data_IF_426382262845
#
_entry.id   IF_426382262845
#
_cell.length_a   1.000
_cell.length_b   1.000
_cell.length_c   1.000
_cell.angle_alpha   90.00
_cell.angle_beta   90.00
_cell.angle_gamma   90.00
#
_symmetry.space_group_name_H-M   'P 1'
#
loop_
_entity.id
_entity.type
_entity.pdbx_description
1 polymer ?
#
# COMPACT_ATOMS: atom_id res chain seq x y z
N UNK A 1 16.35 0.59 18.07
CA UNK A 1 15.19 1.10 17.21
C UNK A 1 14.96 1.00 16.06
N UNK A 2 13.08 1.75 16.20
CA UNK A 2 12.52 1.59 15.22
C UNK A 2 12.16 2.71 14.33
N UNK A 3 12.31 3.09 13.43
CA UNK A 3 11.68 3.83 12.49
C UNK A 3 10.23 3.26 11.06
N UNK A 4 10.10 4.65 11.13
CA UNK A 4 8.99 4.41 9.71
C UNK A 4 9.02 5.54 9.04
N UNK A 5 8.93 5.35 7.33
CA UNK A 5 9.42 6.17 6.65
C UNK A 5 7.81 6.04 5.48
N UNK A 6 7.64 7.16 4.84
CA UNK A 6 6.38 6.91 3.48
C UNK A 6 8.20 6.78 2.37
N UNK A 7 7.65 6.71 1.07
CA UNK A 7 9.13 5.91 0.74
C UNK A 7 9.82 7.21 -0.33
N UNK A 8 8.93 8.51 -0.53
CA UNK A 8 9.78 9.43 -0.99
C UNK A 8 10.23 10.48 0.46
N UNK A 9 9.60 10.33 1.79
CA UNK A 9 11.25 10.71 2.89
C UNK A 9 12.16 9.55 2.90
N UNK A 10 11.81 8.60 2.74
CA UNK A 10 13.10 7.81 2.93
C UNK A 10 14.08 7.82 1.61
N UNK A 11 13.65 8.55 0.65
CA UNK A 11 14.47 8.72 -0.74
C UNK A 11 15.32 10.06 -0.51
N UNK A 12 14.97 11.18 0.34
CA UNK A 12 14.97 12.03 0.84
C UNK A 12 16.01 11.92 1.83
N UNK A 13 16.40 11.09 2.92
CA UNK A 13 16.51 10.81 3.85
C UNK A 13 18.05 10.07 3.16
N UNK A 14 18.02 8.90 2.08
CA UNK A 14 18.92 8.26 2.00
C UNK A 14 19.66 9.04 0.91
N UNK A 15 19.19 10.01 0.22
CA UNK A 15 20.28 11.02 -0.45
C UNK A 15 20.79 12.10 0.29
N UNK A 16 20.63 11.88 2.15
CA UNK A 16 21.15 12.82 3.01
C UNK A 16 22.28 12.00 3.60
N UNK A 17 22.11 10.72 3.05
CA UNK A 17 23.52 9.97 3.77
C UNK A 17 24.71 9.21 3.04
N UNK A 18 26.03 9.52 3.88
CA UNK A 18 26.80 9.16 3.20
C UNK A 18 27.54 8.11 4.09
N UNK A 19 28.76 7.57 3.60
CA UNK A 19 29.51 6.49 4.45
C UNK A 19 30.02 6.97 5.79
N UNK A 20 29.78 8.20 5.84
CA UNK A 20 30.75 8.71 7.37
C UNK A 20 29.29 8.82 7.94
N UNK A 21 28.45 9.06 7.13
CA UNK A 21 27.10 9.83 8.05
C UNK A 21 26.12 8.30 8.88
N UNK A 22 26.22 7.65 7.62
CA UNK A 22 25.30 6.52 7.95
C UNK A 22 25.76 5.42 9.00
N UNK A 23 26.55 5.88 9.57
CA UNK A 23 27.10 5.45 10.89
C UNK A 23 25.74 5.28 12.31
N UNK A 24 25.12 6.51 11.81
CA UNK A 24 24.14 7.14 13.16
C UNK A 24 22.97 6.08 12.82
N UNK A 25 22.72 5.11 11.92
CA UNK A 25 22.04 4.40 11.66
C UNK A 25 22.08 2.91 12.26
N UNK A 26 23.21 2.81 12.46
CA UNK A 26 23.67 1.22 13.35
C UNK A 26 22.77 1.10 14.66
N UNK A 27 21.58 1.82 15.27
CA UNK A 27 21.10 1.65 16.46
C UNK A 27 19.54 0.98 15.82
N UNK A 28 19.49 1.19 14.35
CA UNK A 28 17.69 0.60 13.49
C UNK A 28 18.07 -1.05 14.04
N UNK A 29 16.91 -1.39 14.35
CA UNK A 29 16.83 -2.99 14.33
C UNK A 29 15.72 -2.84 13.25
N UNK A 30 14.90 -2.02 12.96
CA UNK A 30 13.87 -2.30 11.64
C UNK A 30 13.51 -1.04 11.12
N UNK A 31 13.33 -0.86 10.18
CA UNK A 31 12.78 0.22 9.49
C UNK A 31 11.39 0.08 8.62
N UNK A 32 10.33 0.31 8.65
CA UNK A 32 9.20 0.07 8.19
C UNK A 32 9.02 1.73 6.91
N UNK A 33 8.27 0.85 5.82
CA UNK A 33 8.16 1.91 4.40
C UNK A 33 6.23 1.42 4.60
N UNK A 34 5.52 2.57 4.29
CA UNK A 34 4.09 2.42 3.82
C UNK A 34 3.79 3.86 3.42
N UNK A 35 2.61 4.13 2.82
CA UNK A 35 1.89 5.27 2.25
C UNK A 35 1.94 5.60 0.65
N UNK A 36 3.06 4.65 -0.26
CA UNK A 36 3.58 4.67 -1.40
C UNK A 36 3.48 3.57 -1.93
N UNK A 37 4.04 3.34 -3.10
CA UNK A 37 4.71 2.06 -3.94
C UNK A 37 6.09 2.12 -3.55
N UNK A 38 6.84 1.35 -2.66
CA UNK A 38 8.25 1.59 -2.36
C UNK A 38 9.23 0.76 -3.60
N UNK A 39 9.61 1.78 -3.98
CA UNK A 39 10.92 1.19 -5.42
C UNK A 39 12.01 0.21 -4.77
N UNK A 40 12.43 -0.33 -5.75
CA UNK A 40 13.42 -1.41 -5.55
C UNK A 40 14.87 -1.32 -5.43
N UNK A 41 14.77 0.02 -6.37
CA UNK A 41 16.37 0.91 -6.13
C UNK A 41 16.95 1.04 -5.16
N UNK A 42 15.36 1.88 -4.14
CA UNK A 42 15.24 2.99 -3.06
C UNK A 42 15.87 1.65 -2.06
N UNK A 43 15.15 0.39 -2.24
CA UNK A 43 15.39 -0.38 -1.13
C UNK A 43 17.08 -0.75 -1.39
N UNK A 44 17.72 -1.42 -2.44
CA UNK A 44 19.29 -1.65 -2.44
C UNK A 44 19.80 -0.43 -1.75
N UNK A 45 20.04 0.83 -2.29
CA UNK A 45 20.70 1.91 -2.16
C UNK A 45 20.81 2.03 -0.47
N UNK A 46 19.79 1.46 -0.03
CA UNK A 46 19.39 1.24 1.72
C UNK A 46 20.13 0.28 2.48
N UNK A 47 19.93 -0.66 1.36
CA UNK A 47 20.97 -1.68 1.95
C UNK A 47 22.16 -1.73 2.27
N UNK A 48 22.72 -1.29 1.36
CA UNK A 48 24.06 -0.95 1.05
C UNK A 48 24.98 0.12 1.70
N UNK A 49 24.08 1.12 2.12
CA UNK A 49 24.23 2.17 3.00
C UNK A 49 24.12 2.04 4.78
N UNK A 50 23.40 0.97 5.20
CA UNK A 50 22.73 0.76 6.48
C UNK A 50 23.00 -0.74 6.78
N UNK A 51 22.65 -1.79 6.32
CA UNK A 51 22.35 -2.82 6.66
C UNK A 51 21.31 -3.25 7.69
N UNK A 52 20.25 -1.90 8.00
CA UNK A 52 18.97 -1.93 8.89
C UNK A 52 18.03 -2.72 7.95
N UNK A 53 17.36 -4.00 8.14
CA UNK A 53 16.43 -4.22 7.60
C UNK A 53 14.97 -3.89 7.47
N UNK A 54 14.57 -3.23 5.76
CA UNK A 54 13.67 -2.41 5.96
C UNK A 54 12.49 -2.82 5.27
N UNK A 55 10.98 -2.89 5.57
CA UNK A 55 9.88 -3.85 5.40
C UNK A 55 9.07 -2.71 4.80
N UNK A 56 8.37 -3.47 3.90
CA UNK A 56 7.04 -2.64 2.82
C UNK A 56 5.68 -3.05 3.90
N UNK A 57 5.41 -1.80 4.47
CA UNK A 57 3.52 -2.17 4.61
C UNK A 57 2.55 -1.76 3.74
N UNK A 58 1.53 -2.05 3.40
CA UNK A 58 0.59 -1.59 2.75
C UNK A 58 -0.55 -2.14 3.65
N UNK A 59 -1.28 -0.76 3.42
CA UNK A 59 -3.10 -0.70 3.87
C UNK A 59 -3.41 0.84 3.81
N UNK A 60 -5.15 0.53 3.65
CA UNK A 60 -5.81 2.22 3.58
C UNK A 60 -5.75 2.06 5.41
N UNK A 61 -6.69 3.63 5.58
CA UNK A 61 -6.92 3.68 6.92
C UNK A 61 -8.40 3.26 7.37
N UNK A 62 -9.05 2.91 6.15
CA UNK A 62 -10.16 1.63 6.30
C UNK A 62 -10.05 0.53 6.97
N UNK A 63 -8.90 -0.11 6.88
CA UNK A 63 -8.34 -1.10 7.45
C UNK A 63 -7.26 -1.26 8.25
N UNK A 64 -7.46 0.08 9.32
CA UNK A 64 -6.57 0.05 10.41
C UNK A 64 -4.77 0.23 10.03
N UNK A 65 -4.54 1.20 8.93
CA UNK A 65 -3.23 1.67 8.27
C UNK A 65 -2.15 0.56 7.51
N UNK A 66 -2.38 -0.88 8.41
CA UNK A 66 -1.20 -1.61 7.64
C UNK A 66 -1.99 -3.03 7.68
N UNK A 67 -2.28 -3.68 6.30
CA UNK A 67 -2.63 -4.73 6.54
C UNK A 67 -1.78 -6.09 5.74
N UNK A 68 -0.91 -5.51 5.07
CA UNK A 68 -0.14 -6.58 4.67
C UNK A 68 1.50 -5.94 4.71
N UNK A 69 2.59 -6.93 4.34
CA UNK A 69 3.75 -6.86 4.91
C UNK A 69 5.21 -7.57 3.60
N UNK A 70 5.77 -7.10 3.50
CA UNK A 70 6.78 -8.24 3.19
C UNK A 70 7.99 -7.05 3.33
N UNK A 71 9.34 -8.30 3.20
CA UNK A 71 10.82 -8.12 3.83
C UNK A 71 11.24 -7.49 2.39
N UNK A 72 11.65 -6.03 2.64
CA UNK A 72 12.54 -5.91 1.36
C UNK A 72 13.90 -5.43 1.61
N UNK A 73 14.60 -6.39 2.06
CA UNK A 73 15.85 -6.74 2.24
C UNK A 73 16.26 -7.87 1.83
N UNK A 74 17.61 -8.17 1.60
CA UNK A 74 18.20 -9.64 1.60
C UNK A 74 18.24 -10.67 0.82
N UNK A 75 17.58 -11.82 0.24
CA UNK A 75 17.10 -12.53 -0.57
C UNK A 75 15.98 -12.05 -0.60
N UNK A 76 15.18 -11.84 -0.20
CA UNK A 76 13.43 -11.09 -0.71
C UNK A 76 13.93 -10.16 -1.80
N UNK A 77 14.62 -9.35 -1.09
CA UNK A 77 14.77 -8.26 -2.30
C UNK A 77 15.59 -8.33 -3.52
N UNK A 78 16.34 -9.35 -3.36
CA UNK A 78 17.27 -9.79 -4.55
C UNK A 78 16.05 -10.32 -5.42
N UNK A 79 15.17 -10.87 -4.83
CA UNK A 79 14.47 -11.69 -5.88
C UNK A 79 13.40 -10.78 -6.68
N UNK A 80 12.69 -9.46 -6.46
CA UNK A 80 12.29 -8.94 -6.67
C UNK A 80 12.64 -8.75 -8.00
N UNK A 81 11.59 -8.50 -9.15
CA UNK A 81 12.84 -8.52 -10.29
C UNK A 81 11.61 -7.16 -11.07
N UNK A 82 10.72 -6.94 -10.47
CA UNK A 82 9.94 -5.46 -10.84
C UNK A 82 10.84 -4.18 -10.19
N UNK A 83 9.99 -3.24 -10.62
CA UNK A 83 10.20 -1.53 -10.42
C UNK A 83 10.05 -1.26 -8.81
N UNK A 84 9.27 -2.27 -7.93
CA UNK A 84 8.42 -1.63 -6.78
C UNK A 84 8.30 -3.05 -6.16
N UNK A 85 8.50 -2.78 -4.56
CA UNK A 85 8.85 -4.28 -4.05
C UNK A 85 6.94 -4.32 -4.07
N UNK A 86 6.62 -5.85 -3.72
CA UNK A 86 5.53 -5.84 -3.13
C UNK A 86 4.55 -6.02 -2.06
N UNK A 87 3.52 -5.87 -2.29
CA UNK A 87 2.69 -5.41 -0.72
C UNK A 87 2.88 -6.61 0.02
N UNK A 88 3.11 -7.83 -0.49
CA UNK A 88 3.01 -8.90 0.36
C UNK A 88 2.25 -9.94 0.97
N UNK A 89 2.37 -10.41 2.03
CA UNK A 89 1.43 -11.22 2.51
C UNK A 89 0.63 -10.42 3.65
N UNK A 90 -0.68 -11.02 3.71
CA UNK A 90 -1.36 -10.17 5.21
C UNK A 90 -0.81 -10.49 6.77
N UNK A 91 -1.12 -9.65 7.09
CA UNK A 91 -0.82 -9.73 8.94
C UNK A 91 -1.84 -10.58 9.28
N UNK A 92 -1.29 -10.90 10.75
CA UNK A 92 -2.69 -11.35 11.52
C UNK A 92 -4.58 -10.66 11.61
N UNK A 93 -4.83 -12.15 11.65
CA UNK A 93 -6.86 -11.88 11.29
C UNK A 93 -6.61 -10.84 10.27
N UNK A 94 -6.34 -10.94 9.24
CA UNK A 94 -6.25 -9.98 8.09
C UNK A 94 -6.46 -10.68 6.57
N UNK A 95 -6.92 -10.73 5.68
CA UNK A 95 -7.05 -11.30 4.26
C UNK A 95 -7.12 -10.77 3.58
N UNK A 96 -6.38 -10.59 1.93
CA UNK A 96 -6.17 -10.04 0.63
C UNK A 96 -7.20 -11.22 0.10
N UNK A 97 -7.81 -10.06 -1.02
CA UNK A 97 -8.51 -11.24 -2.26
C UNK A 97 -8.85 -10.59 -3.68
N UNK A 98 -8.21 -11.01 -4.37
CA UNK A 98 -8.09 -10.31 -5.36
C UNK A 98 -9.11 -11.06 -6.52
N UNK A 99 -9.94 -10.18 -7.07
CA UNK A 99 -11.26 -10.80 -7.74
C UNK A 99 -11.42 -10.37 -9.14
N UNK A 100 -11.95 -10.71 -10.18
CA UNK A 100 -12.36 -10.43 -11.23
C UNK A 100 -13.56 -9.50 -11.52
N UNK A 101 -14.01 -8.84 -12.31
CA UNK A 101 -15.48 -8.13 -11.81
C UNK A 101 -16.73 -8.75 -11.81
N UNK A 102 -16.27 -10.19 -11.72
CA UNK A 102 -17.85 -10.95 -11.01
C UNK A 102 -17.18 -11.53 -9.84
N UNK A 103 -17.07 -11.18 -9.31
CA UNK A 103 -16.08 -11.36 -7.83
C UNK A 103 -15.93 -13.06 -7.26
N UNK A 104 -14.91 -13.48 -8.44
CA UNK A 104 -14.00 -14.73 -8.82
C UNK A 104 -12.95 -14.06 -8.28
N UNK A 105 -12.33 -14.94 -7.67
CA UNK A 105 -10.64 -15.27 -7.45
C UNK A 105 -10.01 -15.16 -8.79
N UNK A 106 -9.30 -14.23 -8.84
CA UNK A 106 -8.02 -14.56 -10.21
C UNK A 106 -6.75 -15.54 -10.49
N UNK A 107 -6.40 -15.96 -11.00
CA UNK A 107 -5.63 -17.13 -10.86
C UNK A 107 -3.89 -16.48 -10.32
N UNK A 108 -2.89 -16.96 -9.94
CA UNK A 108 -1.86 -16.35 -10.14
C UNK A 108 -1.54 -15.74 -11.23
N UNK A 109 -0.72 -14.58 -11.16
CA UNK A 109 -0.17 -13.55 -12.28
C UNK A 109 -1.21 -12.64 -13.25
N UNK A 110 -2.62 -13.42 -12.71
CA UNK A 110 -3.60 -12.34 -13.34
C UNK A 110 -4.08 -11.30 -12.37
N UNK A 111 -4.32 -9.84 -12.77
CA UNK A 111 -4.02 -8.81 -11.92
C UNK A 111 -5.95 -8.75 -12.28
N UNK A 112 -6.38 -8.12 -10.84
CA UNK A 112 -7.89 -8.49 -10.23
C UNK A 112 -8.00 -7.26 -8.89
N UNK A 113 -9.20 -6.33 -8.88
CA UNK A 113 -9.95 -5.67 -7.86
C UNK A 113 -9.23 -6.24 -6.76
N UNK A 114 -8.33 -5.33 -5.42
CA UNK A 114 -8.06 -5.87 -4.40
C UNK A 114 -9.19 -5.87 -3.70
N UNK A 115 -9.22 -6.31 -2.41
CA UNK A 115 -10.28 -6.23 -1.53
C UNK A 115 -9.87 -6.74 0.14
N UNK A 116 -9.77 -5.82 0.95
CA UNK A 116 -9.42 -6.90 2.37
C UNK A 116 -10.68 -7.35 3.19
N UNK A 117 -10.15 -8.17 3.94
CA UNK A 117 -10.97 -8.66 4.88
C UNK A 117 -10.30 -8.73 5.96
N UNK A 118 -11.01 -8.97 7.34
CA UNK A 118 -10.24 -9.10 9.01
C UNK A 118 -11.02 -8.41 10.09
N UNK A 119 -10.36 -8.91 10.87
CA UNK A 119 -10.53 -8.03 12.16
C UNK A 119 -10.62 -6.09 11.99
N UNK A 120 -9.48 -5.83 11.15
CA UNK A 120 -9.20 -4.32 11.34
C UNK A 120 -9.83 -3.27 10.53
N UNK A 121 -10.70 -4.21 9.61
CA UNK A 121 -11.63 -3.34 9.06
C UNK A 121 -12.65 -2.28 9.59
N UNK A 122 -12.73 -0.98 8.66
CA UNK A 122 -13.62 0.09 9.92
C UNK A 122 -14.94 -0.34 9.82
N UNK A 123 -15.59 -0.12 10.99
CA UNK A 123 -17.18 0.05 10.34
C UNK A 123 -17.82 0.98 9.54
N UNK A 124 -17.51 1.96 8.52
CA UNK A 124 -17.22 2.60 8.02
C UNK A 124 -17.18 3.91 7.89
N UNK A 125 -17.40 5.01 7.20
CA UNK A 125 -17.50 5.95 7.08
C UNK A 125 -18.38 7.17 7.52
N UNK A 126 -17.85 7.92 8.66
CA UNK A 126 -18.93 8.35 9.08
C UNK A 126 -19.75 9.62 8.62
N UNK A 127 -21.33 9.40 8.60
CA UNK A 127 -22.31 10.35 8.25
C UNK A 127 -22.57 9.82 6.99
N UNK A 128 -21.72 8.76 6.19
CA UNK A 128 -21.47 8.38 5.14
C UNK A 128 -22.45 7.20 4.48
N UNK A 129 -23.40 6.70 5.10
CA UNK A 129 -24.00 5.33 4.75
C UNK A 129 -24.36 4.69 3.13
N UNK A 130 -24.00 5.68 2.33
CA UNK A 130 -23.89 5.48 0.97
C UNK A 130 -22.78 4.96 0.62
N UNK A 131 -21.56 5.83 1.25
CA UNK A 131 -20.45 5.32 0.91
C UNK A 131 -20.15 3.97 1.40
N UNK A 132 -20.27 4.22 2.53
CA UNK A 132 -20.30 2.78 3.14
C UNK A 132 -20.21 1.75 2.53
N UNK A 133 -21.84 1.76 2.63
CA UNK A 133 -22.27 0.74 1.59
C UNK A 133 -21.92 -0.06 0.61
N UNK A 134 -21.26 1.40 -0.60
CA UNK A 134 -20.60 0.88 -1.89
C UNK A 134 -18.80 0.35 -1.58
N UNK A 135 -18.62 0.65 -0.55
CA UNK A 135 -17.06 0.51 -0.01
C UNK A 135 -16.93 -1.02 0.64
N UNK A 136 -17.55 -1.42 2.07
CA UNK A 136 -17.92 -2.53 2.91
C UNK A 136 -18.99 -3.12 1.86
N UNK A 137 -18.41 -4.41 1.48
CA UNK A 137 -19.54 -4.94 0.79
C UNK A 137 -19.43 -6.40 1.55
N UNK A 138 -20.54 -6.72 1.66
CA UNK A 138 -20.56 -8.75 2.09
C UNK A 138 -19.66 -9.48 1.50
N UNK A 139 -18.62 -10.14 2.14
CA UNK A 139 -17.63 -11.39 1.57
C UNK A 139 -18.44 -12.43 1.38
N UNK A 140 -18.47 -12.45 -0.35
CA UNK A 140 -18.71 -13.80 -0.81
C UNK A 140 -18.35 -15.50 -0.33
N UNK A 141 -17.51 -14.95 0.65
CA UNK A 141 -16.48 -16.22 0.12
C UNK A 141 -16.74 -16.67 2.43
N UNK A 142 -16.93 -15.56 3.27
CA UNK A 142 -17.59 -15.75 4.18
C UNK A 142 -18.65 -15.45 4.53
N UNK A 143 -19.71 -15.73 4.94
CA UNK A 143 -21.06 -15.28 5.50
C UNK A 143 -21.30 -14.78 6.54
N UNK A 144 -22.15 -13.34 6.59
CA UNK A 144 -22.25 -12.40 7.47
C UNK A 144 -20.33 -11.68 7.77
N UNK A 145 -19.50 -12.00 7.14
CA UNK A 145 -18.24 -10.96 6.87
C UNK A 145 -18.21 -10.51 5.79
N UNK A 146 -17.35 -8.90 6.31
CA UNK A 146 -17.48 -7.94 5.31
C UNK A 146 -16.08 -7.93 4.62
N UNK A 147 -16.14 -7.15 3.27
CA UNK A 147 -14.52 -7.06 2.76
C UNK A 147 -14.60 -5.50 2.63
N UNK A 148 -13.73 -4.74 2.23
CA UNK A 148 -13.30 -3.03 2.29
C UNK A 148 -13.29 -3.84 0.57
N UNK A 149 -13.67 -2.89 -0.33
CA UNK A 149 -12.96 -2.82 -1.77
C UNK A 149 -12.12 -1.46 -1.46
N UNK A 150 -10.78 -1.41 -2.07
CA UNK A 150 -9.39 -0.96 -1.77
C UNK A 150 -9.68 0.49 -3.24
N UNK A 151 -9.86 -0.33 -4.40
CA UNK A 151 -10.02 0.62 -5.88
C UNK A 151 -8.52 0.58 -6.31
N UNK A 152 -7.65 -0.53 -5.85
CA UNK A 152 -6.06 -0.68 -6.05
C UNK A 152 -6.10 -2.10 -6.97
N UNK A 153 -5.48 -2.53 -7.91
CA UNK A 153 -5.03 -3.53 -8.97
C UNK A 153 -3.93 -4.26 -8.12
N UNK A 154 -4.60 -5.34 -8.05
CA UNK A 154 -3.53 -6.50 -7.70
C UNK A 154 -2.70 -7.72 -8.35
N UNK A 155 -2.12 -8.62 -8.22
CA UNK A 155 -1.88 -9.50 -8.47
C UNK A 155 -1.30 -10.34 -7.34
N UNK A 156 -1.52 -11.86 -7.52
CA UNK A 156 -1.00 -12.87 -7.06
C UNK A 156 0.82 -13.08 -7.63
N UNK A 157 1.74 -12.98 -6.52
CA UNK A 157 3.24 -13.58 -7.19
C UNK A 157 3.25 -15.20 -6.85
N UNK A 158 4.08 -15.98 -7.63
CA UNK A 158 3.98 -17.61 -7.39
C UNK A 158 4.54 -17.55 -5.83
N UNK A 159 5.08 -16.72 -5.15
CA UNK A 159 5.58 -17.16 -4.06
C UNK A 159 4.22 -16.30 -2.91
N UNK A 160 3.16 -16.52 -3.41
CA UNK A 160 1.91 -16.30 -2.66
C UNK A 160 1.78 -14.86 -1.98
N UNK A 161 3.24 -14.20 -2.35
CA UNK A 161 3.10 -12.54 -2.19
C UNK A 161 2.29 -11.70 -2.94
N UNK A 162 1.51 -10.58 -2.72
CA UNK A 162 0.88 -9.69 -3.52
C UNK A 162 1.22 -8.41 -4.13
N UNK A 163 1.48 -8.54 -5.43
CA UNK A 163 1.97 -7.19 -6.25
C UNK A 163 0.76 -5.77 -6.56
N UNK A 164 1.14 -4.86 -5.95
CA UNK A 164 0.28 -3.93 -6.72
C UNK A 164 0.71 -3.19 -8.11
N UNK A 165 -0.55 -2.86 -8.07
CA UNK A 165 -0.04 -2.68 -10.06
C UNK A 165 -0.83 -1.37 -9.89
N UNK A 166 -1.14 -0.68 -9.45
CA UNK A 166 -1.91 1.16 -9.52
C UNK A 166 -3.25 0.86 -8.97
N UNK A 167 -4.14 1.68 -9.20
CA UNK A 167 -5.41 2.09 -8.68
C UNK A 167 -5.95 1.62 -10.26
N UNK A 168 -7.64 1.56 -9.73
CA UNK A 168 -8.76 1.79 -11.08
C UNK A 168 -9.43 2.69 -10.88
N UNK A 169 -8.81 3.64 -9.71
CA UNK A 169 -9.50 5.17 -9.71
C UNK A 169 -8.55 6.12 -10.21
N UNK A 170 -9.16 7.36 -9.93
CA UNK A 170 -8.13 8.50 -10.53
C UNK A 170 -7.37 9.35 -8.98
N UNK A 171 -7.68 8.26 -8.09
CA UNK A 171 -7.14 8.73 -6.78
C UNK A 171 -5.65 8.36 -6.94
N UNK A 172 -4.38 9.60 -6.34
CA UNK A 172 -3.39 9.69 -6.18
C UNK A 172 -3.22 9.66 -4.80
N UNK A 173 -1.66 9.27 -4.44
CA UNK A 173 -0.61 9.54 -3.13
C UNK A 173 0.75 10.10 -3.60
N UNK A 174 0.69 11.44 -2.89
CA UNK A 174 1.65 12.40 -2.88
C UNK A 174 2.46 12.72 -1.42
N UNK A 175 3.39 11.72 -1.18
CA UNK A 175 3.79 12.58 -0.20
C UNK A 175 3.06 11.99 1.41
N UNK A 176 2.62 10.09 0.84
CA UNK A 176 2.19 9.35 1.59
C UNK A 176 -0.10 10.33 1.76
N UNK A 177 0.34 11.42 0.81
CA UNK A 177 -1.44 12.18 1.42
C UNK A 177 -2.16 11.67 -0.16
N UNK A 178 -3.27 11.08 0.57
CA UNK A 178 -4.75 10.56 -0.01
C UNK A 178 -4.88 11.43 -0.73
N UNK A 179 -4.72 12.10 -2.48
CA UNK A 179 -5.80 12.91 -3.24
C UNK A 179 -6.51 12.40 -4.04
N UNK A 180 -7.79 12.66 -3.74
CA UNK A 180 -9.29 13.12 -4.58
C UNK A 180 -8.94 14.16 -5.79
N UNK A 181 -9.04 13.91 -7.17
CA UNK A 181 -9.11 14.82 -8.04
C UNK A 181 -9.80 15.72 -8.23
N UNK A 182 -11.01 14.28 -7.92
CA UNK A 182 -12.49 15.05 -8.38
C UNK A 182 -12.81 16.30 -7.11
N UNK A 183 -11.97 16.34 -5.64
CA UNK A 183 -11.98 17.34 -4.89
C UNK A 183 -11.36 18.85 -5.26
N UNK A 184 -10.45 18.30 -6.19
CA UNK A 184 -9.67 19.78 -6.61
C UNK A 184 -10.74 20.22 -8.06
N UNK A 185 -11.13 19.44 -8.50
CA UNK A 185 -12.03 19.93 -9.58
C UNK A 185 -13.16 20.54 -9.20
N UNK A 186 -13.80 20.11 -8.13
CA UNK A 186 -14.88 20.31 -7.27
C UNK A 186 -14.54 22.18 -6.74
N UNK A 187 -13.46 21.68 -6.69
CA UNK A 187 -13.05 23.49 -5.77
C UNK A 187 -12.53 24.50 -7.08
N UNK A 188 -12.00 24.12 -7.82
CA UNK A 188 -11.77 24.78 -9.06
C UNK A 188 -12.84 25.45 -9.40
N UNK A 189 -13.52 24.72 -9.81
CA UNK A 189 -15.16 25.06 -10.27
C UNK A 189 -15.94 25.47 -9.22
N UNK A 190 -16.11 25.62 -8.61
CA UNK A 190 -16.44 26.38 -7.17
C UNK A 190 -16.03 28.11 -7.64
N UNK A 191 -14.83 28.42 -8.07
CA UNK A 191 -14.48 29.97 -8.68
C UNK A 191 -15.09 30.44 -9.37
N UNK A 192 -15.67 31.70 -9.40
CA UNK A 192 -16.39 32.36 -10.61
C UNK A 192 -16.01 32.00 -11.92
N UNK A 193 -14.46 32.55 -11.87
CA UNK A 193 -14.10 32.84 -13.19
C UNK A 193 -13.15 31.23 -13.99
N UNK A 194 -13.69 30.22 -13.56
CA UNK A 194 -13.21 28.89 -13.96
C UNK A 194 -14.46 28.24 -14.32
N UNK A 195 -14.63 27.95 -15.87
CA UNK A 195 -15.32 27.22 -16.77
C UNK A 195 -15.00 25.52 -16.81
N UNK A 196 -15.70 24.94 -17.03
CA UNK A 196 -15.71 23.55 -17.45
C UNK A 196 -15.16 23.42 -19.14
#
# INVERSE_FOLDING_TARGET
>A
TTTHFVPSMLAAFVASLTPENAACCKTLKQVFCSGEALPTGLCREWEQLTRAPLHNLYGPTEAAVDVSWYPAFGPELAAVEGNSVPIGFPVWNTGLRILDAMMRPVPFGVAGDLYLTGIQLAQGYLGRPDLTASRFIADPFAPGERMYRTGDVARWLDNGAVEYLGRSDDQLKIRGQRIELGEIDRAMLSLPDVAQ
#
